data_IF_268431191160
#
_entry.id   IF_268431191160
#
_cell.length_a   1.000
_cell.length_b   1.000
_cell.length_c   1.000
_cell.angle_alpha   90.00
_cell.angle_beta   90.00
_cell.angle_gamma   90.00
#
_symmetry.space_group_name_H-M   'P 1'
#
loop_
_entity.id
_entity.type
_entity.pdbx_description
1 polymer ?
#
# COMPACT_ATOMS: atom_id res chain seq x y z
N UNK A 1 -16.18 -14.86 -12.29
CA UNK A 1 -16.72 -13.69 -11.45
C UNK A 1 -15.97 -13.69 -10.28
N UNK A 2 -14.90 -12.38 -10.05
CA UNK A 2 -13.51 -12.61 -8.67
C UNK A 2 -15.27 -12.80 -8.08
N UNK A 3 -14.14 -12.94 -6.82
CA UNK A 3 -15.37 -13.90 -5.82
C UNK A 3 -14.73 -12.32 -4.30
N UNK A 4 -13.77 -11.54 -4.69
CA UNK A 4 -12.72 -10.37 -3.94
C UNK A 4 -13.98 -9.36 -3.62
N UNK A 5 -14.75 -8.82 -2.86
CA UNK A 5 -15.31 -7.29 -2.45
C UNK A 5 -13.94 -6.39 -2.45
N UNK A 6 -12.60 -6.38 -2.42
CA UNK A 6 -11.71 -5.65 -2.44
C UNK A 6 -10.46 -5.44 -2.91
N UNK A 7 -9.75 -4.84 -3.56
CA UNK A 7 -8.85 -5.43 -4.24
C UNK A 7 -8.27 -4.00 -4.78
N UNK A 8 -6.60 -3.80 -4.29
CA UNK A 8 -6.12 -2.81 -4.49
C UNK A 8 -4.44 -3.23 -5.34
N UNK A 9 -4.27 -2.32 -6.14
CA UNK A 9 -3.08 -2.41 -7.57
C UNK A 9 -2.23 -1.57 -6.95
N UNK A 10 -0.70 -1.70 -7.15
CA UNK A 10 0.45 -1.07 -7.23
C UNK A 10 0.51 -0.87 -8.85
N UNK A 11 1.31 -0.26 -9.32
CA UNK A 11 2.54 -0.36 -10.89
C UNK A 11 3.03 1.11 -10.57
N UNK A 12 4.49 0.97 -11.05
CA UNK A 12 5.28 1.87 -11.18
C UNK A 12 6.13 1.58 -12.55
N UNK A 13 7.39 2.96 -12.69
CA UNK A 13 7.64 2.95 -13.65
C UNK A 13 9.36 3.54 -12.95
N UNK A 14 10.19 3.48 -13.68
CA UNK A 14 11.74 3.96 -12.87
C UNK A 14 12.65 4.26 -14.01
N UNK A 15 12.55 4.89 -14.62
CA UNK A 15 13.15 5.33 -15.74
C UNK A 15 14.56 5.35 -15.80
N UNK A 16 15.11 5.18 -14.83
CA UNK A 16 16.21 4.86 -15.15
C UNK A 16 16.70 3.32 -15.44
N UNK A 17 15.72 2.66 -14.70
CA UNK A 17 16.31 1.18 -15.15
C UNK A 17 15.72 1.11 -16.61
N UNK A 18 16.76 0.42 -17.54
CA UNK A 18 16.68 0.06 -18.88
C UNK A 18 15.81 -0.96 -19.00
N UNK A 19 15.24 -1.86 -18.08
CA UNK A 19 15.02 -3.18 -18.40
C UNK A 19 13.64 -3.34 -17.23
N UNK A 20 12.89 -2.79 -16.98
CA UNK A 20 11.68 -3.04 -16.02
C UNK A 20 10.84 -4.18 -16.44
N UNK A 21 11.62 -5.38 -16.87
CA UNK A 21 11.17 -6.68 -16.53
C UNK A 21 12.05 -7.72 -16.45
N UNK A 22 13.10 -7.06 -16.65
CA UNK A 22 14.15 -8.23 -15.93
C UNK A 22 13.39 -8.58 -14.28
N UNK A 23 13.89 -9.56 -13.51
CA UNK A 23 13.69 -10.14 -12.16
C UNK A 23 14.94 -10.70 -11.41
N UNK A 24 15.02 -10.56 -10.39
CA UNK A 24 15.76 -11.04 -9.26
C UNK A 24 15.80 -9.28 -8.42
N UNK A 25 16.69 -10.21 -7.38
CA UNK A 25 17.14 -9.23 -6.59
C UNK A 25 17.67 -8.14 -7.18
N UNK A 26 17.37 -6.28 -6.63
CA UNK A 26 18.16 -5.57 -7.06
C UNK A 26 17.88 -5.03 -8.89
N UNK A 27 17.03 -5.78 -9.12
CA UNK A 27 16.68 -5.91 -10.97
C UNK A 27 16.41 -4.28 -10.91
N UNK A 28 15.19 -3.98 -9.97
CA UNK A 28 14.61 -2.65 -10.34
C UNK A 28 14.22 -1.82 -9.37
N UNK A 29 13.43 -0.55 -9.10
CA UNK A 29 13.27 -0.03 -7.59
C UNK A 29 12.31 -0.88 -6.77
N UNK A 30 12.21 -0.88 -5.43
CA UNK A 30 11.55 -1.88 -5.07
C UNK A 30 10.49 -0.78 -4.20
N UNK A 31 9.26 -0.74 -4.27
CA UNK A 31 7.80 0.14 -3.65
C UNK A 31 6.76 -1.22 -3.12
N UNK A 32 6.51 -0.34 -1.83
CA UNK A 32 5.49 -1.59 -1.23
C UNK A 32 4.38 -0.97 -0.91
N UNK A 33 2.96 -1.99 -1.19
CA UNK A 33 1.96 -1.51 -1.18
C UNK A 33 1.48 -2.05 0.52
N UNK A 34 0.93 -0.71 0.82
CA UNK A 34 0.62 -0.83 1.79
C UNK A 34 -0.92 -1.19 2.16
N UNK A 35 -1.96 -1.54 2.89
CA UNK A 35 -3.23 -1.85 3.24
C UNK A 35 -3.58 -1.92 4.46
N UNK A 36 -3.90 -0.83 5.80
CA UNK A 36 -3.82 -1.30 6.77
C UNK A 36 -5.43 -1.01 7.63
N UNK A 37 -5.81 -1.14 8.54
CA UNK A 37 -7.06 -0.52 9.85
C UNK A 37 -6.36 0.72 9.86
N UNK A 38 -6.78 2.10 9.74
CA UNK A 38 -6.61 2.70 10.15
C UNK A 38 -6.62 3.07 11.88
N UNK A 39 -5.67 4.34 12.23
CA UNK A 39 -5.99 4.60 13.19
C UNK A 39 -5.80 3.65 14.92
N UNK A 40 -5.96 3.52 15.97
CA UNK A 40 -5.69 2.98 17.14
C UNK A 40 -6.07 1.12 16.57
N UNK A 41 -7.18 0.93 16.05
CA UNK A 41 -6.78 -0.40 15.04
C UNK A 41 -6.24 -0.96 14.43
N UNK A 42 -4.94 0.17 14.16
CA UNK A 42 -4.03 -0.21 13.08
C UNK A 42 -2.68 -1.02 13.94
N UNK A 43 -3.00 -0.62 14.77
CA UNK A 43 -1.79 -1.92 16.33
C UNK A 43 -0.48 -1.53 16.48
N UNK A 44 -0.35 -0.16 15.29
CA UNK A 44 0.87 0.32 15.20
C UNK A 44 1.02 1.38 16.41
N UNK A 45 2.17 1.36 17.06
CA UNK A 45 2.88 2.75 17.70
C UNK A 45 3.74 3.71 17.14
N UNK A 46 4.00 3.34 15.83
CA UNK A 46 4.93 4.50 15.19
C UNK A 46 4.65 5.52 14.41
N UNK A 47 5.30 6.86 14.84
CA UNK A 47 4.93 8.15 13.91
C UNK A 47 6.52 8.29 13.42
N UNK A 48 6.01 7.76 12.37
CA UNK A 48 6.90 7.54 10.78
C UNK A 48 7.03 9.33 10.16
N UNK A 49 5.82 10.55 10.42
CA UNK A 49 6.24 11.65 9.47
C UNK A 49 6.26 12.22 10.81
N UNK A 50 6.32 12.21 12.06
CA UNK A 50 6.52 13.11 13.11
C UNK A 50 5.76 14.39 13.50
N UNK A 51 4.50 13.84 13.36
CA UNK A 51 3.32 14.97 13.74
C UNK A 51 3.02 14.37 15.21
N UNK A 52 3.57 13.64 15.52
CA UNK A 52 2.76 13.50 16.72
C UNK A 52 1.98 12.66 17.30
N UNK A 53 1.32 11.96 15.96
CA UNK A 53 0.45 10.74 16.17
C UNK A 53 0.91 9.48 15.68
N UNK A 54 0.34 8.11 15.89
CA UNK A 54 0.96 7.18 15.98
C UNK A 54 0.26 6.90 14.04
N UNK A 55 0.86 6.63 13.25
CA UNK A 55 0.50 6.12 11.38
C UNK A 55 0.42 4.48 11.95
N UNK A 56 -1.04 4.05 10.81
CA UNK A 56 -1.06 2.81 10.77
C UNK A 56 -0.67 1.88 9.92
N UNK A 57 0.67 2.48 9.15
CA UNK A 57 1.69 1.45 8.51
C UNK A 57 2.78 0.61 9.30
N UNK A 58 3.16 -0.71 8.82
CA UNK A 58 4.05 -1.07 9.76
C UNK A 58 3.78 -1.64 10.76
N UNK A 59 2.13 -2.13 11.53
CA UNK A 59 1.59 -2.17 12.29
C UNK A 59 1.12 -3.47 12.27
N UNK A 60 0.21 -4.37 13.20
CA UNK A 60 -0.52 -5.63 13.51
C UNK A 60 -1.27 -5.66 12.51
N UNK A 61 -1.98 -5.14 12.17
CA UNK A 61 -3.16 -5.32 10.93
C UNK A 61 -2.62 -4.17 9.93
N UNK A 62 -1.21 -3.86 9.43
CA UNK A 62 -0.96 -3.97 8.02
C UNK A 62 -0.77 -5.23 7.24
N UNK A 63 -1.32 -5.00 6.07
CA UNK A 63 -1.04 -5.98 4.95
C UNK A 63 0.20 -5.20 4.27
N UNK A 64 1.07 -5.90 3.71
CA UNK A 64 2.60 -5.64 3.27
C UNK A 64 3.47 -6.45 3.21
N UNK A 65 4.32 -6.82 2.53
CA UNK A 65 5.51 -7.34 2.37
C UNK A 65 6.05 -8.37 3.30
N UNK A 66 6.33 -7.96 4.63
CA UNK A 66 6.47 -8.71 5.95
C UNK A 66 5.65 -9.41 6.62
N UNK A 67 4.27 -8.38 6.21
CA UNK A 67 2.92 -9.48 6.91
C UNK A 67 1.87 -9.26 6.11
N UNK A 68 1.95 -10.56 4.95
CA UNK A 68 1.58 -10.34 3.40
C UNK A 68 -0.03 -10.93 3.93
N UNK A 69 -0.49 -11.14 4.99
CA UNK A 69 -1.90 -11.80 5.23
C UNK A 69 -2.04 -11.59 7.12
N UNK A 70 -2.32 -10.37 7.55
CA UNK A 70 -2.95 -10.31 9.34
C UNK A 70 -4.10 -10.57 8.91
N UNK A 71 -4.29 -11.56 10.46
CA UNK A 71 -5.78 -11.74 11.11
C UNK A 71 -6.08 -10.52 11.51
N UNK A 72 -6.91 -9.67 10.64
CA UNK A 72 -7.84 -8.75 11.21
C UNK A 72 -9.20 -8.95 11.68
N UNK A 73 -9.51 -10.75 11.19
CA UNK A 73 -10.57 -10.53 11.39
C UNK A 73 -10.96 -12.14 12.43
N UNK A 74 -11.83 -12.81 11.86
CA UNK A 74 -12.09 -13.77 12.82
C UNK A 74 -11.33 -15.16 12.86
N UNK A 75 -10.98 -15.34 14.05
CA UNK A 75 -9.81 -16.71 14.42
C UNK A 75 -10.20 -17.77 13.93
N UNK A 76 -11.46 -17.93 13.08
CA UNK A 76 -11.88 -19.24 12.52
C UNK A 76 -11.53 -19.52 11.39
N UNK A 77 -10.48 -19.96 10.66
CA UNK A 77 -10.20 -19.92 9.13
C UNK A 77 -10.67 -20.47 8.23
N UNK A 78 -12.13 -20.56 8.61
CA UNK A 78 -13.03 -20.56 7.29
C UNK A 78 -13.50 -19.84 7.25
N UNK A 79 -13.57 -18.38 7.48
CA UNK A 79 -13.78 -16.88 7.39
C UNK A 79 -12.72 -16.10 6.51
N UNK A 80 -13.08 -15.76 5.47
CA UNK A 80 -12.29 -14.74 4.43
C UNK A 80 -12.59 -13.18 4.59
N UNK A 81 -12.21 -13.31 5.87
CA UNK A 81 -12.11 -11.75 6.45
C UNK A 81 -10.55 -10.92 6.72
N UNK A 82 -9.87 -11.51 6.06
CA UNK A 82 -8.23 -10.87 6.07
C UNK A 82 -8.24 -10.78 4.95
N UNK A 83 -7.32 -9.46 4.47
CA UNK A 83 -6.20 -9.07 3.49
C UNK A 83 -5.61 -9.48 3.15
N UNK A 84 -5.04 -10.18 1.63
CA UNK A 84 -3.69 -11.03 1.66
C UNK A 84 -3.02 -10.16 0.36
N UNK A 85 -1.65 -10.05 0.71
CA UNK A 85 -0.94 -9.63 -0.56
C UNK A 85 -1.19 -10.90 -1.43
N UNK A 86 -1.80 -10.99 -2.76
CA UNK A 86 -1.60 -11.80 -3.70
C UNK A 86 -0.19 -11.89 -4.52
N UNK A 87 -0.23 -10.26 -5.15
CA UNK A 87 1.25 -10.89 -5.69
C UNK A 87 2.51 -9.87 -5.02
N UNK A 88 3.43 -10.05 -5.00
CA UNK A 88 4.43 -9.35 -4.56
C UNK A 88 5.57 -9.14 -5.39
N UNK A 89 6.06 -7.74 -5.52
CA UNK A 89 6.86 -7.63 -6.63
C UNK A 89 8.07 -6.78 -5.85
N UNK A 90 8.82 -7.22 -6.30
CA UNK A 90 10.35 -6.78 -5.73
C UNK A 90 11.31 -6.23 -6.22
N UNK A 91 11.11 -6.46 -7.90
CA UNK A 91 12.18 -6.05 -8.99
C UNK A 91 11.79 -5.29 -9.94
N UNK A 92 10.56 -4.99 -10.35
CA UNK A 92 10.27 -3.69 -10.95
C UNK A 92 8.89 -3.43 -11.35
N UNK A 93 8.29 -2.62 -11.68
CA UNK A 93 7.14 -2.22 -13.07
C UNK A 93 5.95 -2.78 -11.87
N UNK A 94 5.60 -3.16 -11.31
CA UNK A 94 4.84 -3.88 -10.63
C UNK A 94 3.85 -5.13 -11.30
N UNK A 95 2.77 -5.39 -11.28
CA UNK A 95 1.52 -4.91 -10.05
C UNK A 95 2.09 -5.61 -8.85
N UNK A 96 2.41 -4.69 -7.62
CA UNK A 96 1.59 -5.36 -6.19
C UNK A 96 0.35 -5.28 -6.36
N UNK A 97 0.00 -6.34 -5.55
CA UNK A 97 -1.78 -6.42 -5.51
C UNK A 97 -2.21 -6.82 -3.75
N UNK A 98 -3.15 -5.94 -3.00
CA UNK A 98 -3.70 -6.69 -2.17
C UNK A 98 -5.03 -7.05 -2.40
N UNK A 99 -5.41 -8.23 -1.96
CA UNK A 99 -7.24 -8.53 -2.19
C UNK A 99 -7.79 -8.72 -0.80
N UNK A 100 -9.60 -8.95 -0.65
CA UNK A 100 -9.78 -9.57 0.32
C UNK A 100 -11.13 -9.96 -0.08
N UNK A 101 -11.73 -10.85 0.37
CA UNK A 101 -12.78 -11.82 -0.22
C UNK A 101 -13.85 -11.12 0.63
N UNK A 102 -13.92 -10.30 2.00
CA UNK A 102 -14.86 -9.79 2.87
C UNK A 102 -13.78 -8.94 3.82
N UNK A 103 -14.32 -7.76 3.79
CA UNK A 103 -13.43 -6.67 5.16
C UNK A 103 -14.51 -6.84 6.21
N UNK A 104 -14.23 -6.29 7.35
CA UNK A 104 -14.79 -6.22 8.33
C UNK A 104 -15.58 -4.95 8.44
N UNK A 105 -16.71 -4.44 8.67
CA UNK A 105 -16.91 -2.80 8.72
C UNK A 105 -15.70 -2.04 9.80
N UNK A 106 -15.13 -1.02 8.85
CA UNK A 106 -14.27 -0.40 9.61
C UNK A 106 -13.49 0.79 8.43
N UNK A 107 -13.04 1.56 8.94
CA UNK A 107 -12.00 2.26 8.33
C UNK A 107 -10.65 1.88 7.72
N UNK A 108 -9.91 2.24 6.58
CA UNK A 108 -9.18 1.38 6.30
C UNK A 108 -7.81 2.73 5.17
N UNK A 109 -6.46 2.15 5.34
CA UNK A 109 -5.66 3.33 4.83
C UNK A 109 -5.08 2.24 3.58
N UNK A 110 -5.04 3.27 2.45
CA UNK A 110 -4.21 2.40 1.31
C UNK A 110 -3.12 3.50 1.77
N UNK A 111 -1.61 2.79 1.11
CA UNK A 111 -0.75 3.62 1.05
C UNK A 111 0.51 2.77 0.33
N UNK A 112 1.24 3.87 -0.23
CA UNK A 112 2.64 3.42 -1.08
C UNK A 112 4.23 3.74 -0.44
N UNK A 113 5.18 3.09 -0.11
CA UNK A 113 6.11 3.22 0.71
C UNK A 113 7.22 2.89 -0.51
N UNK A 114 8.16 4.05 -0.79
CA UNK A 114 9.50 3.47 -2.12
C UNK A 114 9.96 3.34 -0.98
N UNK A 115 10.48 1.84 -1.05
CA UNK A 115 11.67 1.12 0.12
C UNK A 115 12.64 1.20 -0.32
N UNK A 116 13.25 1.11 -1.53
CA UNK A 116 14.52 1.11 -1.71
C UNK A 116 14.48 1.39 -3.65
N UNK A 117 15.60 2.35 -3.89
CA UNK A 117 15.72 2.58 -5.31
C UNK A 117 16.63 1.78 -6.41
N UNK A 118 17.41 0.98 -5.34
CA UNK A 118 18.94 0.19 -6.24
C UNK A 118 19.33 1.16 -7.65
N UNK A 119 19.53 2.14 -7.06
CA UNK A 119 20.43 2.94 -7.46
C UNK A 119 19.67 3.73 -8.69
N UNK A 120 18.49 3.21 -9.47
CA UNK A 120 17.66 3.82 -10.52
C UNK A 120 17.16 5.09 -10.00
N UNK A 121 17.09 5.72 -8.97
CA UNK A 121 16.56 7.13 -8.62
C UNK A 121 15.48 7.31 -8.01
N UNK A 122 14.37 8.08 -9.03
CA UNK A 122 12.99 8.13 -8.83
C UNK A 122 11.94 6.94 -9.45
N UNK A 123 10.78 6.72 -8.45
CA UNK A 123 9.80 6.19 -9.39
C UNK A 123 8.67 7.08 -9.51
N UNK A 124 7.07 6.47 -10.36
CA UNK A 124 6.68 6.90 -11.26
C UNK A 124 5.45 5.85 -10.30
N UNK A 125 4.79 6.08 -9.57
CA UNK A 125 3.47 5.33 -8.63
C UNK A 125 2.17 5.41 -9.54
N UNK A 126 1.63 4.51 -9.45
CA UNK A 126 -0.29 4.42 -9.70
C UNK A 126 -0.64 4.11 -8.86
N UNK A 127 -1.74 4.11 -8.21
CA UNK A 127 -2.77 2.98 -7.44
C UNK A 127 -4.15 3.05 -8.75
N UNK A 128 -4.38 1.52 -8.23
CA UNK A 128 -5.98 1.31 -8.38
C UNK A 128 -6.56 0.75 -7.78
N UNK A 129 -7.86 0.82 -7.49
CA UNK A 129 -8.52 0.52 -6.14
C UNK A 129 -10.21 -0.19 -7.05
N UNK A 130 -10.14 -1.31 -6.73
CA UNK A 130 -11.59 -1.92 -7.32
C UNK A 130 -11.95 -2.31 -5.69
N UNK A 131 -13.33 -2.14 -6.09
CA UNK A 131 -14.70 -2.67 -5.17
C UNK A 131 -15.65 -3.32 -5.53
N UNK A 132 -16.37 -4.59 -5.07
CA UNK A 132 -16.66 -5.78 -5.89
C UNK A 132 -16.68 -5.66 -7.52
N UNK A 133 -15.50 -6.08 -7.54
CA UNK A 133 -15.20 -5.89 -9.41
C UNK A 133 -15.14 -4.54 -10.00
N UNK A 134 -15.57 -3.60 -9.48
CA UNK A 134 -15.64 -2.49 -10.21
C UNK A 134 -14.36 -1.41 -10.06
N UNK A 135 -13.29 -0.81 -10.71
CA UNK A 135 -12.45 -0.02 -10.77
C UNK A 135 -13.98 1.53 -10.22
N UNK A 136 -13.22 1.56 -8.59
CA UNK A 136 -13.14 3.24 -7.82
C UNK A 136 -12.60 4.13 -7.63
N UNK A 137 -11.64 3.99 -7.96
CA UNK A 137 -10.45 4.80 -7.71
C UNK A 137 -8.81 4.60 -8.83
N UNK A 138 -8.71 5.25 -9.83
CA UNK A 138 -7.11 4.95 -10.62
C UNK A 138 -6.58 6.94 -10.60
N UNK A 139 -5.42 6.64 -9.44
CA UNK A 139 -4.39 7.83 -9.85
C UNK A 139 -3.93 8.56 -10.96
N UNK A 140 -3.35 9.39 -10.94
CA UNK A 140 -2.49 9.65 -11.88
C UNK A 140 -1.16 9.15 -11.16
N UNK A 141 0.09 9.57 -12.21
CA UNK A 141 1.10 9.29 -11.58
C UNK A 141 1.61 9.79 -10.89
N UNK A 142 2.07 9.40 -9.73
CA UNK A 142 2.88 10.27 -8.61
C UNK A 142 4.25 9.94 -8.47
N UNK A 143 4.92 10.60 -8.89
CA UNK A 143 6.91 10.65 -7.99
C UNK A 143 6.44 10.31 -6.96
N UNK A 144 7.73 9.52 -6.63
CA UNK A 144 8.34 8.86 -5.14
C UNK A 144 9.83 9.25 -5.45
N UNK A 145 10.50 9.73 -4.18
CA UNK A 145 11.68 9.50 -4.15
C UNK A 145 12.12 8.05 -2.69
N UNK A 146 13.38 7.65 -2.66
CA UNK A 146 13.45 6.88 -2.04
C UNK A 146 13.12 6.96 -0.59
N UNK A 147 12.20 6.39 0.22
CA UNK A 147 12.11 6.65 1.56
C UNK A 147 10.93 7.75 1.81
N UNK A 148 10.24 8.06 0.36
CA UNK A 148 8.69 8.90 0.68
C UNK A 148 7.67 7.52 0.49
N UNK A 149 6.77 7.98 1.60
CA UNK A 149 5.59 7.42 2.05
C UNK A 149 4.26 8.29 1.46
N UNK A 150 4.14 7.44 0.45
CA UNK A 150 2.85 8.15 0.01
C UNK A 150 1.14 7.60 0.32
N UNK A 151 0.43 8.63 1.11
CA UNK A 151 -0.51 8.65 1.51
C UNK A 151 -1.63 8.38 0.53
N UNK A 152 -2.25 7.41 0.21
CA UNK A 152 -3.09 7.38 -1.17
C UNK A 152 -4.70 7.62 -0.97
N UNK A 153 -4.93 6.97 -0.15
CA UNK A 153 -6.43 6.76 0.45
C UNK A 153 -6.71 5.84 1.64
N UNK A 154 -7.83 6.95 1.88
CA UNK A 154 -9.04 6.33 2.78
C UNK A 154 -10.08 5.27 2.33
N UNK A 155 -10.25 4.11 3.02
CA UNK A 155 -11.64 3.25 2.55
C UNK A 155 -12.37 2.59 3.58
N UNK A 156 -13.54 2.84 3.44
CA UNK A 156 -14.38 3.11 4.41
C UNK A 156 -15.42 1.82 3.93
N UNK A 157 -15.20 0.51 4.57
CA UNK A 157 -16.29 -0.52 4.77
C UNK A 157 -17.52 -0.82 5.63
N UNK A 158 -18.56 -1.32 5.48
CA UNK A 158 -19.20 -1.40 4.10
C UNK A 158 -20.25 -0.44 2.81
N UNK A 159 -19.51 0.53 3.64
CA UNK A 159 -19.69 1.46 2.48
C UNK A 159 -19.40 2.06 1.12
N UNK A 160 -18.11 0.83 0.91
CA UNK A 160 -17.56 0.40 -0.35
C UNK A 160 -17.22 2.48 -0.76
N UNK A 161 -17.03 3.24 0.36
CA UNK A 161 -15.93 4.56 0.08
C UNK A 161 -15.05 4.25 -0.29
N UNK A 162 -13.76 4.79 -1.28
CA UNK A 162 -13.14 4.89 -1.38
C UNK A 162 -12.59 6.72 -1.63
N UNK A 163 -11.80 7.16 -0.85
CA UNK A 163 -11.39 8.61 -0.71
C UNK A 163 -10.31 8.80 -0.93
N UNK A 164 -9.49 9.38 -2.03
CA UNK A 164 -8.21 10.21 -2.01
C UNK A 164 -7.82 11.06 -1.25
N UNK A 165 -6.45 11.00 -0.56
CA UNK A 165 -6.16 11.50 0.18
C UNK A 165 -4.66 13.05 -0.41
N UNK A 166 -5.61 14.10 -0.46
CA UNK A 166 -4.67 15.05 -1.01
C UNK A 166 -5.20 16.48 -0.12
N UNK A 167 -3.48 17.41 -0.60
CA UNK A 167 -3.40 18.49 0.49
C UNK A 167 -4.41 19.61 -0.09
N UNK A 168 -4.69 20.79 0.76
CA UNK A 168 -5.20 21.72 0.76
C UNK A 168 -5.03 21.99 -0.91
N UNK A 169 -3.75 22.28 -1.43
CA UNK A 169 -3.40 22.66 -2.40
C UNK A 169 -4.21 21.56 -3.86
N UNK A 170 -4.22 20.11 -3.37
CA UNK A 170 -5.12 19.08 -4.10
C UNK A 170 -3.55 18.18 -4.79
N UNK A 171 -2.62 18.41 -3.87
CA UNK A 171 -1.49 17.68 -4.06
C UNK A 171 -1.31 16.23 -3.33
N UNK A 172 -1.01 15.22 -4.06
CA UNK A 172 -0.59 13.82 -3.31
C UNK A 172 -0.07 14.05 -1.78
N UNK A 173 -0.66 13.74 -1.03
CA UNK A 173 0.03 13.33 0.55
C UNK A 173 0.98 12.40 0.77
N UNK A 174 1.84 13.42 0.81
CA UNK A 174 3.70 12.05 0.74
C UNK A 174 4.18 12.74 1.89
N UNK A 175 4.82 11.67 2.38
CA UNK A 175 6.05 12.08 3.97
C UNK A 175 7.22 11.13 3.52
N UNK A 176 8.26 12.21 3.37
CA UNK A 176 9.83 12.31 3.31
C UNK A 176 10.42 11.63 4.11
N UNK A 177 11.78 10.62 4.29
CA UNK A 177 12.24 9.92 4.64
C UNK A 177 11.54 9.29 5.98
N UNK A 178 10.07 8.98 5.47
CA UNK A 178 9.11 7.65 5.96
C UNK A 178 10.22 6.51 6.64
N UNK A 179 10.64 6.06 7.60
CA UNK A 179 11.76 4.95 7.73
C UNK A 179 11.39 4.21 9.30
N UNK A 180 10.54 2.91 9.03
CA UNK A 180 10.20 2.14 10.18
C UNK A 180 11.77 1.40 10.47
N UNK A 181 12.44 2.07 11.74
CA UNK A 181 13.46 0.92 12.27
C UNK A 181 13.91 -0.23 12.37
N UNK A 182 12.69 -1.13 12.08
CA UNK A 182 12.36 -2.42 12.58
C UNK A 182 12.39 -3.18 11.33
N UNK A 183 12.29 -2.65 10.38
CA UNK A 183 12.06 -2.61 8.77
C UNK A 183 13.23 -2.06 7.94
N UNK A 184 14.09 -1.16 8.14
CA UNK A 184 15.20 -0.56 7.90
C UNK A 184 16.04 -1.93 7.12
N UNK A 185 16.56 -1.12 5.74
CA UNK A 185 17.96 -1.88 5.93
C UNK A 185 19.47 -1.65 6.38
#
# INVERSE_FOLDING_TARGET
>A
MSTESFQVELTWRTPNDQDETDEGSEAGSDLDLHFSASGYESGSKYDGDGDGVDDPWFGTYDTFWFSPSPNWGSLNPAVTDDPMMIRDDIDGGGPELIAAETLKPGQYGIAVHYFHDHAYGDAWAKVRVHVAGNLVLETEEVRLTMGDLWNVATVKYPELTVTPLETDTGDPVIYSNYSNPMFAE
#
